data_IF_615396019774
#
_entry.id   IF_615396019774
#
_cell.length_a   1.000
_cell.length_b   1.000
_cell.length_c   1.000
_cell.angle_alpha   90.00
_cell.angle_beta   90.00
_cell.angle_gamma   90.00
#
_symmetry.space_group_name_H-M   'P 1'
#
loop_
_entity.id
_entity.type
_entity.pdbx_description
1 polymer ?
#
# COMPACT_ATOMS: atom_id res chain seq x y z
N UNK A 1 -7.92 -8.92 5.69
CA UNK A 1 -8.39 -9.57 6.56
C UNK A 1 -8.73 -11.09 7.10
N UNK A 2 -9.80 -11.25 6.57
CA UNK A 2 -10.11 -12.45 6.49
C UNK A 2 -9.64 -14.01 5.80
N UNK A 3 -8.65 -13.78 4.97
CA UNK A 3 -7.73 -14.80 4.26
C UNK A 3 -6.66 -15.12 5.62
N UNK A 4 -6.03 -13.99 5.84
CA UNK A 4 -4.75 -13.71 7.05
C UNK A 4 -5.87 -14.75 8.22
N UNK A 5 -6.81 -14.70 8.63
CA UNK A 5 -7.93 -14.93 9.96
C UNK A 5 -8.33 -16.84 9.47
N UNK A 6 -8.27 -16.99 8.36
CA UNK A 6 -8.56 -18.53 7.97
C UNK A 6 -7.31 -19.04 7.73
N UNK A 7 -6.21 -18.96 7.45
CA UNK A 7 -5.08 -19.17 7.46
C UNK A 7 -4.23 -19.59 9.27
N UNK A 8 -4.59 -18.04 9.69
CA UNK A 8 -4.01 -18.36 10.73
C UNK A 8 -4.40 -19.49 11.66
N UNK A 9 -6.30 -19.37 11.63
CA UNK A 9 -7.09 -20.56 12.17
C UNK A 9 -6.66 -21.83 11.99
N UNK A 10 -6.57 -22.45 10.33
CA UNK A 10 -5.65 -23.51 9.74
C UNK A 10 -4.75 -24.24 10.14
N UNK A 11 -3.59 -23.28 10.73
CA UNK A 11 -2.42 -23.65 11.52
C UNK A 11 -2.38 -23.80 13.16
N UNK A 12 -3.54 -23.73 13.66
CA UNK A 12 -3.96 -24.30 14.93
C UNK A 12 -3.83 -22.73 15.81
N UNK A 13 -4.03 -21.73 15.31
CA UNK A 13 -4.60 -20.12 16.55
C UNK A 13 -5.53 -20.79 17.00
N UNK A 14 -5.68 -20.63 18.12
CA UNK A 14 -6.87 -20.50 18.75
C UNK A 14 -7.75 -18.93 18.48
N UNK A 15 -8.83 -19.23 17.99
CA UNK A 15 -9.58 -17.98 17.16
C UNK A 15 -10.42 -17.07 18.43
N UNK A 16 -10.61 -16.98 19.97
CA UNK A 16 -10.53 -16.66 20.56
C UNK A 16 -9.35 -15.81 21.39
N UNK A 17 -7.92 -16.12 21.21
CA UNK A 17 -6.95 -15.74 21.43
C UNK A 17 -6.45 -14.55 19.94
N UNK A 18 -7.27 -14.03 18.92
CA UNK A 18 -7.14 -13.71 17.97
C UNK A 18 -8.02 -12.63 17.45
N UNK A 19 -6.83 -11.52 17.57
CA UNK A 19 -7.73 -10.48 16.76
C UNK A 19 -7.01 -9.59 15.99
N UNK A 20 -7.62 -8.82 15.10
CA UNK A 20 -7.04 -7.68 14.21
C UNK A 20 -7.06 -6.29 14.99
N UNK A 21 -6.00 -5.25 14.46
CA UNK A 21 -5.76 -4.18 15.85
C UNK A 21 -5.18 -3.42 14.58
N UNK A 22 -6.38 -2.32 14.33
CA UNK A 22 -5.41 -1.29 13.39
C UNK A 22 -4.94 -0.34 14.06
N UNK A 23 -3.81 -0.07 13.22
CA UNK A 23 -3.16 1.11 13.90
C UNK A 23 -3.31 2.46 14.00
N UNK A 24 -3.11 3.16 14.84
CA UNK A 24 -3.32 4.68 15.25
C UNK A 24 -2.20 5.62 14.71
N UNK A 25 -2.48 6.86 14.04
CA UNK A 25 -2.18 7.99 13.23
C UNK A 25 -0.63 8.15 13.76
N UNK A 26 -0.36 7.62 14.82
CA UNK A 26 0.71 7.79 15.81
C UNK A 26 1.75 6.78 15.73
N UNK A 27 1.12 5.62 15.10
CA UNK A 27 1.86 4.19 14.80
C UNK A 27 1.90 3.52 13.81
N UNK A 28 1.09 4.73 12.19
CA UNK A 28 1.49 4.34 11.06
C UNK A 28 2.90 4.59 10.57
N UNK A 29 3.21 3.45 9.83
CA UNK A 29 4.56 3.54 9.14
C UNK A 29 4.36 4.65 8.27
N UNK A 30 5.55 5.47 8.48
CA UNK A 30 5.70 6.68 7.17
C UNK A 30 5.35 6.36 5.79
N UNK A 31 5.59 4.73 5.34
CA UNK A 31 5.31 4.26 3.55
C UNK A 31 3.86 3.97 4.12
N UNK A 32 2.88 3.68 4.92
CA UNK A 32 1.26 3.23 5.03
C UNK A 32 0.59 4.28 4.68
N UNK A 33 -0.98 3.89 4.75
CA UNK A 33 -1.72 5.04 4.31
C UNK A 33 -3.11 4.64 5.63
N UNK A 34 -2.91 2.73 6.03
CA UNK A 34 -3.95 2.23 6.83
C UNK A 34 -3.17 1.17 6.48
N UNK A 35 -2.94 0.10 8.37
CA UNK A 35 -2.57 -0.51 8.67
C UNK A 35 -2.94 -1.91 9.92
N UNK A 36 -3.28 -2.85 9.63
CA UNK A 36 -3.99 -3.82 10.46
C UNK A 36 -3.13 -4.96 10.69
N UNK A 37 -2.79 -5.47 12.14
CA UNK A 37 -2.22 -6.29 12.58
C UNK A 37 -3.07 -7.45 12.53
N UNK A 38 -2.91 -8.49 12.53
CA UNK A 38 -3.45 -9.95 13.36
C UNK A 38 -2.72 -10.14 14.65
N UNK A 39 -3.08 -10.31 15.69
CA UNK A 39 -2.29 -9.87 16.68
C UNK A 39 -2.80 -11.49 17.79
N UNK A 40 -1.91 -11.79 18.02
CA UNK A 40 -2.17 -13.35 19.02
C UNK A 40 -2.19 -13.08 20.36
N UNK A 41 -3.03 -14.12 21.30
CA UNK A 41 -2.49 -13.66 23.22
C UNK A 41 -1.78 -14.73 23.17
N UNK A 42 -0.74 -14.59 23.83
CA UNK A 42 0.56 -15.26 24.38
C UNK A 42 0.40 -14.84 25.91
N UNK A 43 1.77 -16.07 26.77
CA UNK A 43 2.10 -15.71 27.61
C UNK A 43 2.48 -13.96 27.88
N UNK A 44 3.19 -13.40 26.95
CA UNK A 44 3.40 -12.21 27.33
C UNK A 44 2.60 -11.06 26.40
N UNK A 45 1.35 -11.45 26.41
CA UNK A 45 0.09 -10.55 26.15
C UNK A 45 0.19 -10.42 24.92
N UNK A 46 -0.89 -9.16 23.89
CA UNK A 46 -0.89 -9.37 22.33
C UNK A 46 0.11 -9.18 21.62
N UNK A 47 0.46 -9.65 20.92
CA UNK A 47 1.52 -9.93 19.79
C UNK A 47 1.25 -9.90 18.38
N UNK A 48 1.88 -8.67 17.59
CA UNK A 48 1.63 -8.68 16.26
C UNK A 48 2.37 -10.46 15.51
N UNK A 49 1.54 -11.38 14.98
CA UNK A 49 1.99 -11.75 14.15
C UNK A 49 2.43 -11.79 12.65
N UNK A 50 1.26 -11.15 12.05
CA UNK A 50 1.07 -10.73 10.52
C UNK A 50 0.31 -9.29 10.29
N UNK A 51 1.86 -8.32 10.09
CA UNK A 51 0.72 -6.36 9.74
C UNK A 51 0.49 -6.90 8.49
N UNK A 52 -0.62 -6.16 8.03
CA UNK A 52 -1.13 -6.06 6.56
C UNK A 52 -1.37 -4.78 6.55
N UNK A 53 -0.50 -4.10 5.46
CA UNK A 53 -0.06 -2.67 5.29
C UNK A 53 -1.15 -2.26 4.09
N UNK A 54 -1.60 -1.11 4.27
CA UNK A 54 -1.93 -0.66 2.82
C UNK A 54 -0.79 0.88 2.46
N UNK A 55 0.25 0.91 1.69
CA UNK A 55 1.16 1.52 1.09
C UNK A 55 0.90 2.07 -0.27
N UNK A 56 -0.57 2.38 -0.38
CA UNK A 56 -0.88 3.18 -2.11
C UNK A 56 0.07 2.93 -2.78
N UNK A 57 0.75 3.99 -3.14
CA UNK A 57 1.65 4.20 -4.15
C UNK A 57 3.30 4.80 -4.18
N UNK A 58 3.35 4.68 -2.62
CA UNK A 58 4.37 5.04 -1.93
C UNK A 58 5.50 4.47 -2.35
N UNK A 59 5.77 3.00 -2.53
CA UNK A 59 7.08 2.06 -2.91
C UNK A 59 7.78 2.44 -4.41
N UNK A 60 6.57 2.46 -4.93
CA UNK A 60 6.42 2.39 -6.35
C UNK A 60 7.27 4.22 -6.84
N UNK A 61 6.48 5.17 -6.32
CA UNK A 61 6.99 6.37 -6.63
C UNK A 61 8.36 7.03 -5.78
N UNK A 62 8.88 6.32 -4.89
CA UNK A 62 10.14 6.56 -4.25
C UNK A 62 11.12 6.04 -5.03
N UNK A 63 10.83 4.75 -6.01
CA UNK A 63 11.68 4.02 -6.52
C UNK A 63 11.58 4.59 -7.91
N UNK A 64 10.55 4.90 -8.58
CA UNK A 64 10.56 5.55 -9.79
C UNK A 64 11.21 6.88 -10.40
N UNK A 65 11.53 7.64 -8.83
CA UNK A 65 12.28 9.27 -8.92
C UNK A 65 13.58 8.74 -8.55
N UNK A 66 14.13 7.94 -7.45
CA UNK A 66 15.58 7.39 -7.32
C UNK A 66 15.44 6.84 -8.54
N UNK A 67 15.23 6.13 -9.18
CA UNK A 67 16.09 5.50 -10.55
C UNK A 67 15.69 6.02 -12.21
N UNK A 68 14.64 6.93 -11.70
CA UNK A 68 14.37 7.57 -13.27
C UNK A 68 13.46 6.35 -14.55
N UNK A 69 13.52 5.00 -13.51
CA UNK A 69 12.48 3.96 -14.16
C UNK A 69 10.99 4.26 -14.22
N UNK A 70 10.40 4.17 -15.19
CA UNK A 70 8.99 4.37 -15.59
C UNK A 70 8.41 2.89 -14.60
N UNK A 71 7.78 3.06 -13.58
CA UNK A 71 6.67 1.94 -12.69
C UNK A 71 5.07 2.25 -12.47
N UNK A 72 4.61 1.94 -13.32
CA UNK A 72 3.34 2.39 -13.72
C UNK A 72 2.26 1.19 -14.74
N UNK A 73 1.06 1.37 -13.98
CA UNK A 73 0.32 0.59 -15.10
C UNK A 73 -0.67 1.28 -15.88
N UNK A 74 -0.88 1.04 -16.84
CA UNK A 74 -1.95 1.59 -17.75
C UNK A 74 -2.71 0.81 -18.24
N UNK A 75 -4.11 1.31 -18.34
CA UNK A 75 -5.49 0.73 -18.73
C UNK A 75 -5.88 1.58 -19.68
N UNK A 76 -6.51 0.85 -20.85
CA UNK A 76 -7.21 1.16 -21.77
C UNK A 76 -8.67 2.33 -21.54
N UNK A 77 -8.66 2.94 -22.23
CA UNK A 77 -10.15 3.57 -21.43
C UNK A 77 -11.19 3.23 -22.53
N UNK A 78 -13.07 2.87 -22.34
CA UNK A 78 -13.53 2.48 -22.85
C UNK A 78 -14.07 3.20 -24.36
N UNK A 79 -13.85 4.87 -24.50
CA UNK A 79 -13.37 5.56 -25.65
C UNK A 79 -12.46 6.91 -25.66
N UNK A 80 -11.57 6.98 -26.33
CA UNK A 80 -10.39 7.92 -26.59
C UNK A 80 -11.06 9.11 -26.41
N UNK A 81 -10.33 9.92 -25.14
CA UNK A 81 -10.95 11.26 -24.95
C UNK A 81 -9.87 12.64 -25.61
N UNK A 82 -11.13 13.08 -26.69
CA UNK A 82 -9.92 14.25 -27.75
C UNK A 82 -9.85 15.15 -26.71
N UNK A 83 -8.60 16.14 -26.67
CA UNK A 83 -8.31 17.19 -25.87
C UNK A 83 -7.99 18.26 -26.62
N UNK A 84 -8.50 19.75 -26.70
CA UNK A 84 -7.82 20.37 -27.64
C UNK A 84 -7.12 21.12 -26.53
N UNK A 85 -5.76 21.51 -27.06
CA UNK A 85 -4.82 21.74 -26.24
C UNK A 85 -4.64 23.24 -27.16
N UNK A 86 -4.06 23.94 -26.15
CA UNK A 86 -2.82 25.12 -26.96
C UNK A 86 -1.28 24.80 -26.49
N UNK A 87 -0.65 24.76 -27.12
CA UNK A 87 0.71 24.93 -26.89
C UNK A 87 1.79 26.03 -27.38
N UNK A 88 2.34 26.71 -26.43
CA UNK A 88 3.23 27.38 -26.98
C UNK A 88 4.80 27.26 -27.03
N UNK A 89 4.87 26.93 -28.51
CA UNK A 89 6.54 26.42 -28.86
C UNK A 89 7.54 27.85 -29.07
N UNK A 90 8.07 28.05 -27.71
CA UNK A 90 9.04 28.89 -28.03
C UNK A 90 10.29 28.66 -28.60
N UNK A 91 10.86 29.36 -29.54
CA UNK A 91 12.65 29.19 -29.91
C UNK A 91 14.00 29.30 -28.69
N UNK A 92 13.67 28.01 -28.22
CA UNK A 92 15.01 27.86 -27.36
C UNK A 92 16.21 27.98 -28.07
N UNK A 93 17.01 28.85 -28.43
CA UNK A 93 18.57 28.90 -29.05
C UNK A 93 19.01 28.47 -28.14
N UNK A 94 19.83 27.42 -28.37
CA UNK A 94 20.74 26.43 -27.48
C UNK A 94 22.20 27.05 -27.84
N UNK A 95 22.59 27.63 -26.94
CA UNK A 95 24.29 27.98 -26.68
C UNK A 95 25.13 27.02 -26.18
#
# INVERSE_FOLDING_TARGET
>A
MARIHQFLVLIGVDPTRLRFRQHLSNEMAHYACDCWDAECQTSYGWIECVGCADRSCYDLTQHARATGTRLVAEKQLSEPVNLAYFSLKTNKQNN
#
